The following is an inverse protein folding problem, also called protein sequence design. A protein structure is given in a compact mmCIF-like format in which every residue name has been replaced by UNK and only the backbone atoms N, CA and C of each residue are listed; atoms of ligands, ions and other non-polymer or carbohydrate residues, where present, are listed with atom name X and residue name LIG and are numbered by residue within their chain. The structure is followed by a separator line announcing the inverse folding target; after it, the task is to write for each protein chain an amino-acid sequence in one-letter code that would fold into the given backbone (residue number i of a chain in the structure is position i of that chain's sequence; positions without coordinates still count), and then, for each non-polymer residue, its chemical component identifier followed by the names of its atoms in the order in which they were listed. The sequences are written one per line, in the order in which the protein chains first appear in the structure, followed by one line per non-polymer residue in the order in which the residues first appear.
data_IF_062343066737
#
_entry.id   IF_062343066737
#
_cell.length_a   1.000
_cell.length_b   1.000
_cell.length_c   1.000
_cell.angle_alpha   90.00
_cell.angle_beta   90.00
_cell.angle_gamma   90.00
#
_symmetry.space_group_name_H-M   'P 1'
#
loop_
_entity.id
_entity.type
_entity.pdbx_description
1 polymer ?
#
# COMPACT_ATOMS: atom_id res chain seq x y z
N UNK A 1 -3.51 -8.11 -28.99
CA UNK A 1 -4.24 -7.94 -28.94
C UNK A 1 -4.92 -7.28 -30.58
N UNK A 2 -3.69 -6.65 -31.28
CA UNK A 2 -3.80 -6.40 -32.58
C UNK A 2 -4.19 -7.45 -33.29
N UNK A 3 -3.54 -8.49 -33.39
CA UNK A 3 -4.06 -10.05 -34.59
C UNK A 3 -5.53 -10.17 -34.11
N UNK A 4 -6.23 -9.86 -32.97
CA UNK A 4 -7.60 -10.07 -32.70
C UNK A 4 -8.61 -9.08 -33.11
N UNK A 5 -7.93 -7.65 -33.62
CA UNK A 5 -8.69 -6.74 -33.59
C UNK A 5 -9.96 -6.29 -32.15
N UNK A 6 -9.06 -6.19 -31.23
CA UNK A 6 -9.23 -6.29 -29.82
C UNK A 6 -8.78 -5.38 -29.17
N UNK A 7 -8.16 -4.58 -29.69
CA UNK A 7 -7.20 -3.16 -28.84
C UNK A 7 -8.07 -2.06 -29.00
N UNK A 8 -7.16 -1.42 -28.41
CA UNK A 8 -8.44 0.25 -28.45
C UNK A 8 -8.78 0.70 -29.36
N UNK A 9 -7.56 1.29 -30.54
CA UNK A 9 -7.78 2.06 -31.18
C UNK A 9 -9.07 0.93 -32.35
N UNK A 10 -9.30 -0.69 -32.83
CA UNK A 10 -9.79 -0.81 -33.19
C UNK A 10 -11.09 -1.39 -32.60
N UNK A 11 -11.76 -1.22 -31.22
CA UNK A 11 -12.80 -1.37 -30.55
C UNK A 11 -13.59 0.47 -30.61
N UNK A 12 -12.62 1.12 -30.51
CA UNK A 12 -13.00 2.74 -30.92
C UNK A 12 -13.23 3.06 -32.18
N UNK A 13 -12.93 2.56 -32.71
CA UNK A 13 -13.45 2.71 -34.67
C UNK A 13 -14.78 2.35 -35.08
N UNK A 14 -15.00 1.44 -33.59
CA UNK A 14 -16.71 0.51 -33.56
C UNK A 14 -16.99 1.09 -33.11
N UNK A 15 -17.17 1.92 -31.98
CA UNK A 15 -17.63 2.54 -30.94
C UNK A 15 -16.62 4.14 -30.15
N UNK A 16 -17.22 5.36 -30.49
CA UNK A 16 -16.50 6.03 -29.93
C UNK A 16 -16.91 6.33 -28.59
N UNK A 17 -17.43 5.56 -28.18
CA UNK A 17 -18.06 5.73 -26.87
C UNK A 17 -17.94 4.91 -25.66
N UNK A 18 -16.73 3.74 -26.43
CA UNK A 18 -16.03 2.69 -25.42
C UNK A 18 -15.34 3.19 -24.25
N UNK A 19 -15.44 2.49 -23.37
CA UNK A 19 -14.46 2.75 -22.17
C UNK A 19 -13.91 1.50 -22.11
N UNK A 20 -12.55 1.28 -22.74
CA UNK A 20 -11.82 0.31 -22.57
C UNK A 20 -10.90 0.29 -21.72
N UNK A 21 -11.20 -0.49 -20.71
CA UNK A 21 -10.17 -1.15 -19.57
C UNK A 21 -9.07 -2.38 -19.42
N UNK A 22 -8.25 -2.45 -19.04
CA UNK A 22 -6.97 -3.03 -18.83
C UNK A 22 -5.92 -2.61 -18.39
N UNK A 23 -5.67 -3.70 -16.82
CA UNK A 23 -4.55 -4.15 -16.35
C UNK A 23 -3.55 -5.27 -16.92
N UNK A 24 -2.25 -4.79 -16.71
CA UNK A 24 -0.82 -5.39 -16.61
C UNK A 24 0.14 -5.52 -15.89
N UNK A 25 0.70 -6.23 -16.02
CA UNK A 25 1.75 -6.89 -14.77
C UNK A 25 2.93 -5.31 -14.68
N UNK A 26 2.96 -4.44 -15.40
CA UNK A 26 4.25 -3.75 -15.24
C UNK A 26 3.86 -2.59 -16.18
N UNK A 27 2.70 -2.00 -16.84
CA UNK A 27 2.42 -1.08 -17.75
C UNK A 27 2.23 -1.83 -19.17
N UNK A 28 1.68 -0.77 -20.02
CA UNK A 28 0.91 -1.11 -21.81
C UNK A 28 2.46 -0.37 -21.94
N UNK A 29 3.15 0.26 -21.42
CA UNK A 29 4.20 1.44 -22.00
C UNK A 29 5.72 0.95 -21.13
N UNK A 30 6.76 0.90 -21.13
CA UNK A 30 8.15 0.75 -20.82
C UNK A 30 9.20 -0.18 -21.19
N UNK A 31 9.66 -0.65 -19.96
CA UNK A 31 10.84 -1.74 -20.31
C UNK A 31 10.63 -3.33 -19.77
N UNK A 32 9.39 -2.89 -19.66
CA UNK A 32 8.93 -4.58 -18.95
C UNK A 32 7.57 -4.91 -19.46
N UNK A 33 6.51 -3.91 -20.17
CA UNK A 33 5.50 -3.98 -20.69
C UNK A 33 5.01 -5.42 -21.65
N UNK A 34 5.87 -5.87 -21.76
CA UNK A 34 5.71 -7.35 -22.37
C UNK A 34 6.36 -8.66 -21.29
N UNK A 35 6.51 -8.36 -20.46
CA UNK A 35 6.81 -9.19 -19.48
C UNK A 35 5.93 -9.54 -18.47
N UNK A 36 5.25 -11.03 -18.61
CA UNK A 36 4.11 -11.01 -17.73
C UNK A 36 4.38 -10.80 -16.13
N UNK A 37 3.56 -10.62 -15.50
CA UNK A 37 3.61 -10.24 -14.26
C UNK A 37 2.55 -10.76 -13.37
N UNK A 38 2.42 -11.06 -12.56
CA UNK A 38 1.73 -11.78 -11.06
C UNK A 38 1.96 -11.15 -9.86
N UNK A 39 1.11 -11.24 -8.71
CA UNK A 39 1.32 -10.61 -7.55
C UNK A 39 2.70 -11.07 -6.89
N UNK A 40 2.87 -12.31 -6.85
CA UNK A 40 4.53 -12.31 -6.29
C UNK A 40 5.21 -11.98 -6.54
N UNK A 41 5.81 -11.80 -7.90
CA UNK A 41 6.82 -11.34 -8.43
C UNK A 41 6.17 -9.57 -7.93
N UNK A 42 5.27 -8.90 -8.51
CA UNK A 42 4.77 -7.51 -8.21
C UNK A 42 5.19 -6.91 -6.85
N UNK A 43 5.14 -7.60 -5.35
CA UNK A 43 4.93 -7.81 -4.53
C UNK A 43 6.51 -7.50 -4.37
N UNK A 44 7.43 -7.99 -4.72
CA UNK A 44 8.90 -7.98 -4.33
C UNK A 44 9.67 -6.89 -5.47
N UNK A 45 9.28 -6.79 -6.27
CA UNK A 45 9.76 -5.41 -7.10
C UNK A 45 8.97 -4.06 -6.63
N UNK A 46 8.12 -4.04 -6.27
CA UNK A 46 7.68 -3.37 -5.50
C UNK A 46 8.14 -2.05 -5.12
N UNK A 47 8.81 -3.42 -3.68
CA UNK A 47 9.65 -3.06 -2.43
C UNK A 47 8.39 -3.79 -1.35
N UNK A 48 7.28 -4.27 -1.28
CA UNK A 48 6.58 -4.26 -0.36
C UNK A 48 6.89 -5.24 0.76
N UNK A 49 7.54 -6.29 -0.19
CA UNK A 49 7.84 -7.40 1.06
C UNK A 49 9.87 -6.97 1.50
N UNK A 50 10.20 -5.83 1.25
CA UNK A 50 11.18 -5.76 1.92
C UNK A 50 10.86 -4.94 3.24
N UNK A 51 9.91 -4.30 3.79
CA UNK A 51 9.18 -3.70 4.61
C UNK A 51 8.57 -4.37 5.26
N UNK A 52 7.87 -5.75 4.73
CA UNK A 52 6.96 -6.37 5.69
C UNK A 52 7.72 -7.86 6.40
N UNK A 53 7.03 -8.08 7.54
CA UNK A 53 7.85 -8.91 8.56
C UNK A 53 8.92 -8.32 9.44
N UNK A 54 9.40 -9.67 9.75
CA UNK A 54 9.69 -9.22 10.95
C UNK A 54 11.71 -8.86 10.73
N UNK A 55 12.22 -8.13 11.41
CA UNK A 55 13.50 -7.69 10.84
C UNK A 55 14.76 -8.90 11.37
N UNK A 56 15.22 -8.59 9.92
CA UNK A 56 16.62 -10.04 9.72
C UNK A 56 15.85 -11.31 9.18
N UNK A 57 14.50 -11.65 8.69
CA UNK A 57 14.30 -12.69 8.34
C UNK A 57 13.92 -12.70 6.56
N UNK A 58 14.14 -11.67 6.35
CA UNK A 58 14.50 -11.60 4.65
C UNK A 58 12.75 -10.95 4.37
N UNK A 59 13.05 -10.94 3.02
CA UNK A 59 11.83 -10.23 2.46
C UNK A 59 10.51 -11.56 2.42
N UNK A 60 9.30 -10.96 3.27
CA UNK A 60 7.96 -11.50 3.60
C UNK A 60 7.05 -10.85 2.33
N UNK A 61 6.04 -11.98 2.05
CA UNK A 61 4.95 -11.43 1.26
C UNK A 61 3.88 -11.08 2.20
N UNK A 62 2.82 -10.23 1.84
CA UNK A 62 1.52 -9.96 2.32
C UNK A 62 0.93 -11.45 1.79
N UNK A 63 -0.06 -11.73 2.89
CA UNK A 63 -0.68 -13.22 2.68
C UNK A 63 -2.25 -13.28 1.74
N UNK A 64 -2.30 -12.08 1.07
CA UNK A 64 -3.54 -11.84 -0.09
C UNK A 64 -2.50 -11.08 -1.50
N UNK A 65 -3.43 -11.56 -2.59
CA UNK A 65 -3.03 -11.29 -3.70
C UNK A 65 -3.12 -9.81 -3.94
N UNK A 66 -2.05 -8.58 -3.00
CA UNK A 66 -2.54 -7.49 -2.83
C UNK A 66 -2.09 -6.11 -3.99
N UNK A 67 -1.15 -6.91 -5.01
CA UNK A 67 -1.67 -6.24 -5.78
C UNK A 67 -2.50 -6.06 -7.19
N UNK A 68 -2.47 -7.43 -7.64
CA UNK A 68 -4.45 -7.62 -7.66
C UNK A 68 -4.83 -6.92 -7.64
N UNK A 69 -5.69 -7.00 -6.10
CA UNK A 69 -6.81 -6.13 -5.57
C UNK A 69 -6.83 -5.28 -5.73
N UNK A 70 -5.61 -4.17 -5.09
CA UNK A 70 -5.16 -2.89 -5.38
C UNK A 70 -5.50 -2.54 -7.11
N UNK A 71 -4.60 -2.96 -8.26
CA UNK A 71 -5.13 -2.63 -9.50
C UNK A 71 -6.63 -2.80 -9.49
N UNK A 72 -7.42 -3.95 -9.31
CA UNK A 72 -8.81 -3.71 -9.56
C UNK A 72 -9.56 -2.63 -8.97
N UNK A 73 -9.21 -2.18 -8.01
CA UNK A 73 -9.47 -1.08 -7.26
C UNK A 73 -9.42 0.26 -7.98
N UNK A 74 -8.13 0.12 -8.29
CA UNK A 74 -7.56 1.74 -9.35
C UNK A 74 -8.34 1.48 -10.67
N UNK A 75 -8.45 0.40 -11.20
CA UNK A 75 -9.41 0.45 -12.29
C UNK A 75 -10.85 0.75 -12.04
N UNK A 76 -10.82 0.00 -11.09
CA UNK A 76 -12.55 0.53 -11.22
C UNK A 76 -12.90 2.03 -11.03
N UNK A 77 -12.24 2.48 -10.27
CA UNK A 77 -12.28 3.91 -9.86
C UNK A 77 -11.68 4.94 -11.37
N UNK A 78 -10.70 4.30 -11.68
CA UNK A 78 -10.61 5.37 -13.32
C UNK A 78 -11.98 4.92 -14.58
N UNK A 79 -12.60 3.72 -14.19
CA UNK A 79 -14.04 3.18 -15.33
C UNK A 79 -14.90 3.93 -14.54
N UNK A 80 -14.93 4.56 -13.42
CA UNK A 80 -15.59 5.66 -13.00
C UNK A 80 -16.11 6.79 -13.34
N UNK A 81 -14.54 7.34 -13.47
CA UNK A 81 -14.29 8.94 -13.63
C UNK A 81 -14.55 9.01 -15.37
N UNK A 82 -13.76 7.38 -15.89
CA UNK A 82 -14.35 7.71 -17.70
C UNK A 82 -15.92 7.86 -17.82
N UNK A 83 -16.03 7.34 -16.95
CA UNK A 83 -18.19 7.19 -17.34
C UNK A 83 -18.47 8.66 -17.11
N UNK A 84 -18.38 9.46 -15.96
CA UNK A 84 -18.40 10.80 -15.87
C UNK A 84 -17.91 11.29 -16.82
N UNK A 85 -16.66 11.26 -17.00
CA UNK A 85 -16.02 12.53 -18.16
C UNK A 85 -16.86 11.79 -19.69
N UNK A 86 -17.25 10.77 -19.96
CA UNK A 86 -18.35 10.58 -20.98
C UNK A 86 -19.41 11.11 -20.92
N UNK A 87 -20.42 11.47 -19.64
CA UNK A 87 -21.37 11.68 -20.10
C UNK A 87 -21.15 13.49 -20.58
N UNK A 88 -19.97 14.03 -20.48
CA UNK A 88 -20.10 15.40 -20.44
C UNK A 88 -19.15 15.42 -21.90
N UNK A 89 -18.73 14.60 -22.66
CA UNK A 89 -18.10 14.60 -23.83
C UNK A 89 -18.39 14.18 -24.80
N UNK A 90 -19.45 13.13 -24.31
CA UNK A 90 -19.96 12.05 -25.13
C UNK A 90 -18.92 11.09 -26.16
N UNK A 91 -17.69 11.03 -25.76
CA UNK A 91 -16.57 10.26 -25.80
C UNK A 91 -15.84 9.07 -24.79
N UNK A 92 -15.77 8.16 -25.24
CA UNK A 92 -15.25 6.98 -24.42
C UNK A 92 -13.67 7.13 -24.50
N UNK A 93 -12.99 6.31 -23.43
CA UNK A 93 -11.29 6.36 -23.27
C UNK A 93 -10.64 5.30 -23.15
N UNK A 94 -9.37 4.89 -23.47
CA UNK A 94 -8.70 3.68 -22.50
C UNK A 94 -8.51 4.10 -21.20
N UNK A 95 -8.86 3.62 -20.24
CA UNK A 95 -8.08 3.56 -19.15
C UNK A 95 -7.56 2.59 -18.44
N UNK A 96 -6.23 2.37 -17.84
CA UNK A 96 -5.34 1.69 -17.66
C UNK A 96 -4.27 1.47 -16.59
N UNK A 97 -3.94 0.51 -15.86
CA UNK A 97 -3.16 1.02 -14.74
C UNK A 97 -2.27 -0.75 -14.90
N UNK A 98 -1.27 -0.59 -14.19
CA UNK A 98 -0.45 -1.85 -13.52
C UNK A 98 -0.37 -2.29 -12.37
N UNK A 99 -0.18 -3.74 -12.32
CA UNK A 99 0.12 -4.26 -10.71
C UNK A 99 1.39 -3.28 -9.67
N UNK A 100 2.30 -3.36 -10.66
CA UNK A 100 3.30 -2.48 -10.20
C UNK A 100 3.25 -1.13 -9.71
N UNK A 101 2.51 -0.59 -10.41
CA UNK A 101 2.35 1.30 -10.53
C UNK A 101 1.12 1.12 -8.99
N UNK A 102 0.40 0.63 -9.01
CA UNK A 102 -0.70 0.15 -8.13
C UNK A 102 0.35 -0.50 -6.71
N UNK A 103 1.51 -0.88 -6.74
CA UNK A 103 1.70 -1.39 -5.71
C UNK A 103 2.83 -0.28 -5.30
N UNK A 104 3.25 0.39 -5.92
CA UNK A 104 4.17 1.99 -5.46
C UNK A 104 3.41 2.81 -4.79
N UNK A 105 1.98 2.96 -5.34
CA UNK A 105 0.92 3.49 -4.84
C UNK A 105 0.45 3.33 -3.32
N UNK A 106 0.73 1.92 -2.86
CA UNK A 106 0.59 1.12 -1.73
C UNK A 106 1.77 0.82 -1.01
N UNK A 107 2.49 1.76 -1.19
CA UNK A 107 3.74 1.65 -0.54
C UNK A 107 3.57 3.01 0.60
N UNK A 108 3.22 3.68 0.77
CA UNK A 108 2.26 4.82 1.37
C UNK A 108 3.45 5.81 2.20
N UNK A 109 3.48 6.02 3.07
CA UNK A 109 4.96 7.32 3.65
C UNK A 109 5.69 6.26 4.01
N UNK A 110 6.06 4.86 3.78
CA UNK A 110 7.35 4.12 3.35
C UNK A 110 7.88 4.40 1.83
N UNK A 111 6.83 4.58 0.90
CA UNK A 111 7.27 5.07 -0.52
C UNK A 111 7.63 6.65 -0.24
N UNK A 112 7.59 7.51 0.40
CA UNK A 112 7.61 8.95 0.23
C UNK A 112 9.04 8.86 1.67
N UNK A 113 8.94 8.45 2.64
CA UNK A 113 10.46 8.27 3.38
C UNK A 113 11.25 7.93 2.11
N UNK A 114 11.50 6.82 1.37
CA UNK A 114 12.18 6.82 0.49
C UNK A 114 12.28 7.83 -0.76
N UNK A 115 11.34 8.75 -1.37
CA UNK A 115 11.31 9.55 -2.31
C UNK A 115 11.75 10.47 -2.11
N UNK A 116 11.52 11.35 -0.63
CA UNK A 116 12.03 12.43 -0.19
C UNK A 116 12.83 12.44 0.92
N UNK A 117 12.99 11.56 1.34
CA UNK A 117 14.40 12.01 2.37
C UNK A 117 15.50 10.93 2.07
N UNK A 118 15.32 10.20 1.22
CA UNK A 118 16.26 9.48 0.69
C UNK A 118 16.54 7.82 1.77
N UNK A 119 15.55 7.82 2.49
CA UNK A 119 15.79 7.11 3.87
C UNK A 119 14.93 5.54 3.18
N UNK A 120 15.51 4.40 3.48
CA UNK A 120 15.29 3.19 3.27
C UNK A 120 14.51 2.34 4.11
N UNK A 121 13.21 2.32 3.95
CA UNK A 121 12.70 1.36 5.23
C UNK A 121 12.72 0.08 5.57
N UNK A 122 13.01 0.06 6.89
CA UNK A 122 13.46 -1.70 7.61
C UNK A 122 11.91 -2.12 7.52
N UNK A 123 11.93 -3.51 7.85
CA UNK A 123 11.02 -4.37 8.09
C UNK A 123 10.80 -4.26 9.74
N UNK A 124 9.63 -4.02 10.68
CA UNK A 124 10.00 -3.78 11.52
C UNK A 124 8.88 -5.08 12.64
N UNK A 125 8.77 -5.76 12.22
CA UNK A 125 7.41 -6.68 12.67
C UNK A 125 6.29 -6.49 12.20
N UNK A 126 5.16 -6.15 13.55
CA UNK A 126 4.70 -5.53 14.35
C UNK A 126 4.29 -4.61 14.61
N UNK A 127 5.49 -3.69 14.82
CA UNK A 127 5.12 -2.04 15.22
C UNK A 127 5.69 -1.26 14.34
N UNK A 128 5.03 -0.25 14.47
CA UNK A 128 4.53 1.33 13.48
C UNK A 128 5.75 1.50 13.48
N UNK A 129 6.64 2.19 12.53
CA UNK A 129 7.90 2.34 12.32
C UNK A 129 8.07 4.34 13.06
N UNK A 130 6.85 4.70 13.03
CA UNK A 130 7.06 6.06 13.87
C UNK A 130 6.19 6.53 14.77
N UNK A 131 5.19 5.49 15.72
CA UNK A 131 4.57 5.59 16.45
C UNK A 131 4.59 4.46 17.61
N UNK A 132 4.93 4.98 18.62
CA UNK A 132 4.66 4.16 19.57
C UNK A 132 4.05 4.60 21.37
N UNK A 133 3.37 3.54 21.67
CA UNK A 133 3.39 1.94 21.49
C UNK A 133 2.17 2.13 20.26
N UNK A 134 2.74 1.43 19.56
CA UNK A 134 1.40 1.15 18.42
C UNK A 134 1.39 -0.07 17.70
N UNK A 135 1.26 -1.08 18.22
CA UNK A 135 2.22 -2.64 17.65
C UNK A 135 1.25 -3.63 17.99
N UNK A 136 2.04 -4.91 17.71
CA UNK A 136 1.05 -5.87 18.83
C UNK A 136 2.37 -6.64 19.79
N UNK A 137 1.64 -6.86 21.16
CA UNK A 137 2.25 -7.43 22.18
C UNK A 137 2.03 -8.33 22.62
N UNK A 138 2.74 -9.45 23.44
CA UNK A 138 2.43 -10.33 24.00
C UNK A 138 1.73 -10.16 25.15
N UNK A 139 0.50 -11.07 25.24
CA UNK A 139 -0.31 -10.92 26.93
C UNK A 139 -0.24 -12.35 27.37
N UNK A 140 -0.65 -12.72 28.55
CA UNK A 140 -0.51 -14.14 29.20
C UNK A 140 -1.54 -15.41 28.50
N UNK A 141 -2.11 -15.04 27.42
CA UNK A 141 -3.16 -15.89 26.88
C UNK A 141 -3.29 -15.46 25.52
N UNK A 142 -1.71 -14.77 25.08
CA UNK A 142 -2.16 -14.43 23.55
C UNK A 142 -1.42 -13.58 22.88
N UNK A 143 -2.19 -12.38 22.06
CA UNK A 143 -1.62 -11.22 21.62
C UNK A 143 -2.90 -10.25 21.80
N UNK A 144 -2.36 -8.96 22.14
CA UNK A 144 -2.82 -7.91 21.99
C UNK A 144 -2.56 -6.48 20.96
N UNK A 145 -3.63 -5.97 20.46
CA UNK A 145 -3.15 -4.95 20.13
C UNK A 145 -2.99 -3.41 20.34
N UNK A 146 -1.85 -2.99 20.61
CA UNK A 146 -2.02 -1.31 20.95
C UNK A 146 -2.15 -0.76 19.94
N UNK A 147 -2.43 1.01 20.34
CA UNK A 147 -2.62 1.97 19.53
C UNK A 147 -2.77 3.05 20.26
N UNK A 148 -1.40 3.82 21.09
CA UNK A 148 -1.78 4.53 21.81
C UNK A 148 -0.50 5.77 21.20
N UNK A 149 -0.59 6.53 19.97
CA UNK A 149 0.59 6.86 19.15
C UNK A 149 0.31 8.62 20.16
N UNK A 150 -0.21 9.02 20.40
CA UNK A 150 -0.58 10.62 20.75
C UNK A 150 -0.57 10.82 22.40
N UNK A 151 -0.30 11.85 22.76
CA UNK A 151 -0.34 12.17 24.37
C UNK A 151 -1.73 12.17 25.14
N UNK A 152 -2.65 11.94 24.38
CA UNK A 152 -3.85 11.49 24.93
C UNK A 152 -4.58 10.05 25.33
N UNK A 153 -3.86 9.26 23.78
CA UNK A 153 -4.10 7.81 24.46
C UNK A 153 -3.16 7.35 25.01
N UNK A 154 -1.98 8.11 24.94
CA UNK A 154 -0.91 7.25 25.85
C UNK A 154 -1.52 7.49 27.43
N UNK A 155 -2.12 8.59 27.76
CA UNK A 155 -2.62 8.94 29.29
C UNK A 155 -3.18 7.67 29.70
N UNK A 156 -4.73 7.82 28.17
CA UNK A 156 -5.66 6.72 28.38
C UNK A 156 -4.81 5.20 28.75
N UNK A 157 -4.18 4.65 27.95
CA UNK A 157 -3.42 3.62 28.03
C UNK A 157 -2.82 3.42 29.68
N UNK A 158 -2.14 4.11 29.95
CA UNK A 158 -1.81 4.02 31.29
C UNK A 158 -2.61 4.06 32.62
N UNK A 159 -3.84 4.86 32.61
CA UNK A 159 -4.58 4.75 33.10
C UNK A 159 -5.17 3.37 33.06
N UNK A 160 -5.61 2.85 32.37
CA UNK A 160 -6.18 0.87 31.36
C UNK A 160 -5.17 0.10 32.31
N UNK A 161 -3.94 0.51 31.98
CA UNK A 161 -2.92 -0.72 32.83
C UNK A 161 -2.78 -0.40 34.53
N UNK A 162 -2.95 1.09 34.76
CA UNK A 162 -3.10 1.07 36.03
C UNK A 162 -1.07 1.11 36.58
N UNK A 163 -0.35 1.66 35.48
CA UNK A 163 0.90 1.71 36.02
C UNK A 163 1.58 2.92 35.97
N UNK A 164 1.70 3.17 37.33
CA UNK A 164 1.81 4.82 38.17
C UNK A 164 3.25 4.82 37.44
N UNK A 165 4.10 3.13 37.85
CA UNK A 165 5.69 3.73 37.54
C UNK A 165 6.06 4.12 35.89
N UNK A 166 5.61 3.50 35.19
CA UNK A 166 5.54 3.69 33.89
C UNK A 166 5.37 4.96 33.52
N UNK A 167 4.18 5.81 34.27
CA UNK A 167 3.46 6.83 33.87
C UNK A 167 4.73 8.20 34.18
N UNK A 168 5.47 7.95 35.53
CA UNK A 168 6.75 8.58 35.80
C UNK A 168 8.41 8.39 35.17
N UNK A 169 8.54 7.57 34.23
CA UNK A 169 9.35 7.41 33.63
C UNK A 169 10.22 8.86 32.35
N UNK A 170 10.79 9.27 32.91
CA UNK A 170 11.46 10.06 31.86
C UNK A 170 11.65 9.32 30.54
N UNK A 171 12.33 8.61 30.24
CA UNK A 171 12.65 7.58 29.08
C UNK A 171 11.14 7.60 28.06
N UNK A 172 10.05 7.79 28.71
CA UNK A 172 8.65 8.04 27.84
C UNK A 172 8.16 8.75 27.93
N UNK A 173 8.62 10.15 28.38
CA UNK A 173 7.83 11.54 28.51
C UNK A 173 7.52 12.02 27.26
N UNK A 174 7.97 11.75 26.11
CA UNK A 174 7.46 12.77 25.06
C UNK A 174 6.89 11.21 23.84
N UNK A 175 6.53 11.29 22.50
CA UNK A 175 6.27 10.61 21.54
C UNK A 175 7.57 10.26 21.28
N UNK A 176 8.25 10.92 20.97
CA UNK A 176 9.64 10.75 20.38
C UNK A 176 10.88 9.83 21.24
N UNK A 177 10.84 10.26 22.81
CA UNK A 177 11.19 9.16 23.52
C UNK A 177 10.52 7.78 23.83
N UNK A 178 9.38 7.70 23.50
CA UNK A 178 8.58 6.07 23.48
C UNK A 178 9.28 5.30 22.14
N UNK A 179 9.64 6.15 21.35
CA UNK A 179 10.23 5.21 20.10
C UNK A 179 11.30 4.76 20.10
N UNK A 180 12.08 5.37 20.47
CA UNK A 180 13.48 5.36 21.09
C UNK A 180 13.76 4.54 22.14
N UNK A 181 13.15 3.99 22.74
CA UNK A 181 13.23 3.04 24.21
C UNK A 181 11.90 1.97 24.15
#
# INVERSE_FOLDING_TARGET
KHRLQIDYESVRAVNERIIYASISGFGQEGPYSERPGVDQIVQGMSGLMSITGEPGRGPMRVGIAISDTAAGMFLGQGILLALLERERTGKGQWVHTSLLESMLSKLDFQGARYTMLGDIPAQQGNDHPTAYPMGTFACADGFVNIAAPTERMWASFLDAIADDDLRHREEYGSPRDRIRN
#
